data_IF_090335204059
#
_entry.id   IF_090335204059
#
_cell.length_a   1.000
_cell.length_b   1.000
_cell.length_c   1.000
_cell.angle_alpha   90.00
_cell.angle_beta   90.00
_cell.angle_gamma   90.00
#
_symmetry.space_group_name_H-M   'P 1'
#
loop_
_entity.id
_entity.type
_entity.pdbx_description
1 polymer ?
#
# COMPACT_ATOMS: atom_id res chain seq x y z
N UNK A 1 -79.09 -54.94 -3.19
CA UNK A 1 -77.85 -55.17 -2.22
C UNK A 1 -76.79 -54.03 -2.54
N UNK A 2 -76.57 -53.38 -1.37
CA UNK A 2 -75.31 -52.33 -1.28
C UNK A 2 -74.67 -51.81 -2.48
N UNK A 3 -74.73 -50.43 -2.54
CA UNK A 3 -73.44 -49.56 -3.18
C UNK A 3 -72.43 -49.52 -2.25
N UNK A 4 -70.83 -49.19 -3.15
CA UNK A 4 -70.11 -48.64 -2.18
C UNK A 4 -68.78 -47.83 -2.88
N UNK A 5 -68.83 -46.92 -3.82
CA UNK A 5 -67.97 -45.68 -3.03
C UNK A 5 -66.62 -45.75 -3.35
N UNK A 6 -65.94 -45.02 -3.89
CA UNK A 6 -64.26 -44.51 -4.56
C UNK A 6 -64.02 -43.95 -2.81
N UNK A 7 -62.83 -44.35 -2.76
CA UNK A 7 -61.59 -43.08 -2.31
C UNK A 7 -60.42 -43.71 -1.91
N UNK A 8 -59.54 -42.49 -2.38
CA UNK A 8 -58.07 -42.32 -2.59
C UNK A 8 -57.29 -42.87 -1.48
N UNK A 9 -55.81 -43.26 -1.49
CA UNK A 9 -54.60 -42.81 -0.72
C UNK A 9 -53.64 -42.90 -1.51
N UNK A 10 -52.97 -41.25 -2.06
CA UNK A 10 -51.90 -41.26 -1.99
C UNK A 10 -51.04 -41.00 -1.00
N UNK A 11 -50.06 -41.69 -0.51
CA UNK A 11 -49.34 -41.79 1.13
C UNK A 11 -47.93 -40.56 0.44
N UNK A 12 -48.10 -39.47 1.56
CA UNK A 12 -47.07 -38.61 1.53
C UNK A 12 -45.80 -39.18 2.84
N UNK A 13 -44.80 -39.10 2.16
CA UNK A 13 -43.47 -39.12 3.36
C UNK A 13 -43.31 -37.64 3.60
N UNK A 14 -43.65 -37.59 4.82
CA UNK A 14 -43.22 -36.20 5.93
C UNK A 14 -42.33 -35.61 5.30
N UNK A 15 -42.23 -33.83 5.19
CA UNK A 15 -41.44 -33.38 5.68
C UNK A 15 -41.10 -33.01 6.60
N UNK A 16 -40.09 -33.51 7.93
CA UNK A 16 -39.04 -32.61 8.82
C UNK A 16 -38.15 -32.62 8.49
N UNK A 17 -37.57 -32.03 8.94
CA UNK A 17 -35.82 -31.11 8.91
C UNK A 17 -35.88 -30.38 7.94
N UNK A 18 -35.88 -28.95 7.20
CA UNK A 18 -35.63 -28.04 7.08
C UNK A 18 -34.40 -27.09 7.82
N UNK A 19 -32.94 -28.02 7.60
CA UNK A 19 -32.20 -26.85 8.58
C UNK A 19 -31.52 -25.59 7.33
N UNK A 20 -32.04 -24.48 7.38
CA UNK A 20 -30.97 -23.41 6.76
C UNK A 20 -29.99 -24.10 5.80
N UNK A 21 -29.99 -23.84 4.59
CA UNK A 21 -29.24 -23.23 3.65
C UNK A 21 -29.85 -21.88 2.57
N UNK A 22 -29.04 -20.88 2.77
CA UNK A 22 -29.55 -19.43 2.47
C UNK A 22 -30.09 -19.68 0.97
N UNK A 23 -30.95 -19.23 0.62
CA UNK A 23 -31.64 -18.97 -1.15
C UNK A 23 -30.89 -18.73 -2.27
N UNK A 24 -29.68 -17.91 -1.67
CA UNK A 24 -29.06 -17.63 -3.01
C UNK A 24 -27.87 -18.93 -3.53
N UNK A 25 -28.14 -20.11 -3.35
CA UNK A 25 -27.05 -21.10 -4.26
C UNK A 25 -27.91 -21.91 -4.84
N UNK A 26 -28.79 -22.02 -4.68
CA UNK A 26 -29.85 -23.44 -5.49
C UNK A 26 -29.27 -22.81 -7.44
N UNK A 27 -28.98 -22.06 -8.09
CA UNK A 27 -28.68 -21.84 -9.18
C UNK A 27 -27.17 -22.66 -9.34
N UNK A 28 -26.58 -22.36 -8.52
CA UNK A 28 -25.14 -23.09 -8.66
C UNK A 28 -24.91 -24.47 -8.20
N UNK A 29 -26.07 -24.87 -7.56
CA UNK A 29 -25.40 -25.63 -6.63
C UNK A 29 -26.46 -27.24 -7.77
N UNK A 30 -27.72 -26.50 -8.53
CA UNK A 30 -28.08 -27.31 -9.66
C UNK A 30 -26.93 -27.41 -10.76
N UNK A 31 -26.09 -26.85 -11.34
CA UNK A 31 -24.84 -26.62 -12.31
C UNK A 31 -24.18 -27.53 -12.47
N UNK A 32 -23.67 -27.36 -10.86
CA UNK A 32 -22.59 -28.63 -10.45
C UNK A 32 -23.03 -29.77 -10.50
N UNK A 33 -24.30 -30.25 -10.03
CA UNK A 33 -24.94 -31.65 -9.73
C UNK A 33 -25.51 -32.04 -10.85
N UNK A 34 -25.81 -31.51 -12.22
CA UNK A 34 -26.20 -31.44 -13.46
C UNK A 34 -25.07 -31.88 -14.74
N UNK A 35 -23.79 -31.13 -14.54
CA UNK A 35 -22.31 -31.31 -15.24
C UNK A 35 -21.89 -32.71 -14.78
N UNK A 36 -21.61 -33.18 -13.47
CA UNK A 36 -20.89 -34.12 -13.07
C UNK A 36 -21.61 -35.36 -12.73
N UNK A 37 -22.94 -35.27 -13.03
CA UNK A 37 -23.69 -36.29 -13.39
C UNK A 37 -23.81 -36.84 -14.39
N UNK A 38 -23.91 -36.00 -15.45
CA UNK A 38 -23.61 -36.17 -16.90
C UNK A 38 -22.17 -36.89 -17.53
N UNK A 39 -21.21 -36.42 -16.63
CA UNK A 39 -19.86 -36.55 -16.89
C UNK A 39 -19.94 -38.17 -16.87
N UNK A 40 -20.34 -38.63 -15.49
CA UNK A 40 -20.27 -39.79 -14.71
C UNK A 40 -21.24 -40.92 -15.58
N UNK A 41 -22.31 -40.77 -16.04
CA UNK A 41 -23.08 -41.46 -16.39
C UNK A 41 -22.82 -41.63 -17.89
N UNK A 42 -21.79 -41.18 -18.68
CA UNK A 42 -20.63 -41.68 -20.10
C UNK A 42 -19.99 -42.53 -19.71
N UNK A 43 -19.64 -42.46 -18.21
CA UNK A 43 -18.01 -43.76 -17.46
C UNK A 43 -19.13 -44.91 -16.68
N UNK A 44 -20.58 -45.12 -16.71
CA UNK A 44 -20.81 -46.29 -16.29
C UNK A 44 -20.29 -46.39 -14.53
N UNK A 45 -20.51 -45.21 -14.14
CA UNK A 45 -20.21 -45.19 -12.06
C UNK A 45 -21.13 -44.94 -11.66
N UNK A 46 -22.21 -45.94 -11.07
CA UNK A 46 -22.87 -44.81 -10.03
C UNK A 46 -21.95 -44.58 -8.63
N UNK A 47 -21.87 -43.29 -8.24
CA UNK A 47 -21.38 -42.62 -7.45
C UNK A 47 -22.32 -41.92 -6.59
N UNK A 48 -22.78 -42.50 -4.79
CA UNK A 48 -23.87 -41.65 -4.42
C UNK A 48 -22.57 -40.24 -3.91
N UNK A 49 -23.08 -39.21 -4.31
CA UNK A 49 -22.24 -38.34 -3.76
C UNK A 49 -23.87 -37.21 -2.85
N UNK A 50 -22.74 -37.52 -1.61
CA UNK A 50 -23.94 -36.83 -0.75
C UNK A 50 -23.67 -35.27 -0.30
N UNK A 51 -24.67 -34.67 -0.85
CA UNK A 51 -24.90 -33.00 -0.18
C UNK A 51 -23.39 -32.60 0.10
N UNK A 52 -23.53 -33.43 1.20
CA UNK A 52 -22.18 -32.14 2.24
C UNK A 52 -20.70 -32.79 1.56
N UNK A 53 -21.07 -32.82 0.30
CA UNK A 53 -19.15 -32.86 -0.40
C UNK A 53 -19.39 -31.76 -1.57
N UNK A 54 -20.27 -30.68 -1.84
CA UNK A 54 -20.32 -29.11 -2.48
C UNK A 54 -19.99 -28.32 -1.29
N UNK A 55 -20.47 -28.64 0.30
CA UNK A 55 -20.42 -27.59 0.86
C UNK A 55 -18.90 -26.99 1.20
N UNK A 56 -17.74 -27.45 0.26
CA UNK A 56 -16.26 -26.63 0.08
C UNK A 56 -16.75 -25.32 -0.23
N UNK A 57 -16.77 -24.36 0.65
CA UNK A 57 -17.19 -22.65 -0.01
C UNK A 57 -15.60 -22.87 -0.99
N UNK A 58 -16.26 -21.97 -1.88
CA UNK A 58 -14.70 -22.15 -2.88
C UNK A 58 -13.58 -20.50 -2.49
N UNK A 59 -14.33 -19.86 -1.46
CA UNK A 59 -13.10 -19.06 -0.81
C UNK A 59 -11.95 -19.81 0.36
N UNK A 60 -12.71 -21.05 0.53
CA UNK A 60 -11.47 -21.76 1.82
C UNK A 60 -10.64 -22.65 0.80
N UNK A 61 -10.62 -22.98 -0.62
CA UNK A 61 -9.66 -23.63 -1.27
C UNK A 61 -8.72 -22.90 -1.39
N UNK A 62 -8.24 -21.82 -1.58
CA UNK A 62 -7.17 -21.52 -1.15
C UNK A 62 -5.95 -22.00 -1.39
N UNK A 63 -5.25 -22.67 -2.84
CA UNK A 63 -4.11 -23.43 -2.53
C UNK A 63 -3.04 -22.63 -2.21
N UNK A 64 -2.57 -23.39 -1.24
CA UNK A 64 -1.05 -22.87 -0.28
C UNK A 64 -0.08 -22.46 -1.49
N UNK A 65 0.50 -22.83 -2.50
CA UNK A 65 1.20 -21.63 -3.50
C UNK A 65 0.79 -20.61 -3.22
N UNK A 66 -0.59 -20.00 -3.36
CA UNK A 66 -0.79 -18.64 -3.19
C UNK A 66 -0.70 -17.77 -2.41
N UNK A 67 -0.44 -18.45 -1.19
CA UNK A 67 0.01 -17.75 -0.20
C UNK A 67 1.64 -17.41 -0.29
N UNK A 68 2.34 -17.90 -1.03
CA UNK A 68 3.73 -17.77 -0.87
C UNK A 68 3.94 -16.88 -2.15
N UNK A 69 2.62 -16.71 -3.37
CA UNK A 69 2.85 -15.51 -4.32
C UNK A 69 2.51 -14.52 -3.39
N UNK A 70 1.31 -14.29 -2.80
CA UNK A 70 1.16 -13.23 -2.31
C UNK A 70 1.86 -12.88 -0.83
N UNK A 71 2.81 -13.21 -0.39
CA UNK A 71 3.76 -13.13 -0.03
C UNK A 71 5.10 -12.46 -0.67
N UNK A 72 5.36 -12.91 -1.62
CA UNK A 72 6.23 -12.53 -2.59
C UNK A 72 5.65 -11.51 -3.06
N UNK A 73 4.73 -11.00 -3.59
CA UNK A 73 4.17 -9.98 -4.42
C UNK A 73 4.70 -8.56 -3.45
N UNK A 74 3.68 -9.12 -2.46
CA UNK A 74 3.84 -7.88 -1.24
C UNK A 74 5.08 -7.64 -0.81
N UNK A 75 6.22 -8.15 -0.08
CA UNK A 75 7.72 -8.60 -0.22
C UNK A 75 8.10 -7.66 -1.49
N UNK A 76 7.94 -7.97 -2.67
CA UNK A 76 8.28 -7.13 -3.98
C UNK A 76 7.61 -6.12 -4.54
N UNK A 77 6.25 -5.72 -3.79
CA UNK A 77 5.52 -4.08 -3.73
C UNK A 77 6.68 -3.44 -2.43
N UNK A 78 7.28 -3.58 -1.60
CA UNK A 78 7.41 -2.92 -0.33
C UNK A 78 8.68 -2.63 -0.93
N UNK A 79 9.62 -3.66 -1.72
CA UNK A 79 11.13 -3.45 -2.15
C UNK A 79 10.82 -2.31 -3.48
N UNK A 80 9.77 -2.14 -4.36
CA UNK A 80 9.76 -1.98 -5.43
C UNK A 80 8.86 0.02 -4.72
N UNK A 81 8.72 0.13 -4.25
CA UNK A 81 7.93 1.75 -3.48
C UNK A 81 8.74 2.25 -3.57
N UNK A 82 10.14 1.51 -2.45
CA UNK A 82 11.51 2.23 -2.70
C UNK A 82 12.45 2.80 -3.37
N UNK A 83 12.65 1.00 -4.29
CA UNK A 83 13.49 1.56 -5.24
C UNK A 83 13.24 2.40 -6.23
N UNK A 84 11.88 2.70 -6.55
CA UNK A 84 11.38 3.48 -7.24
C UNK A 84 11.60 5.12 -7.40
N UNK A 85 11.98 5.37 -5.71
CA UNK A 85 11.79 7.21 -5.16
C UNK A 85 13.22 7.07 -4.41
N UNK A 86 14.21 6.42 -4.70
CA UNK A 86 15.76 6.18 -4.09
C UNK A 86 16.64 5.98 -5.11
N UNK A 87 17.57 6.55 -4.73
CA UNK A 87 18.81 6.95 -5.90
C UNK A 87 19.47 5.51 -6.47
N UNK A 88 18.85 4.26 -6.38
CA UNK A 88 18.86 3.21 -6.56
C UNK A 88 20.11 2.86 -8.02
N UNK A 89 20.52 2.36 -8.61
CA UNK A 89 21.21 1.76 -10.10
C UNK A 89 19.83 1.95 -11.05
N UNK A 90 19.56 2.62 -11.82
CA UNK A 90 18.27 2.08 -12.80
C UNK A 90 17.57 2.30 -12.11
N UNK A 91 16.99 3.21 -11.09
CA UNK A 91 15.54 3.78 -10.66
C UNK A 91 15.19 4.99 -11.08
N UNK A 92 16.25 6.12 -11.32
CA UNK A 92 15.88 7.60 -11.89
C UNK A 92 16.09 7.74 -13.26
N UNK A 93 16.16 6.76 -14.24
CA UNK A 93 15.89 7.10 -15.75
C UNK A 93 15.34 6.54 -16.36
N UNK A 94 13.66 6.32 -15.86
CA UNK A 94 12.55 5.88 -16.55
C UNK A 94 11.92 6.59 -15.88
N UNK A 95 10.82 7.43 -16.74
CA UNK A 95 9.51 7.90 -16.44
C UNK A 95 8.42 7.17 -15.13
N UNK A 96 8.62 6.85 -14.07
CA UNK A 96 8.01 5.83 -13.34
C UNK A 96 7.51 6.72 -12.21
N UNK A 97 7.34 8.02 -11.76
CA UNK A 97 6.65 8.56 -11.21
C UNK A 97 4.81 8.20 -10.73
N UNK A 98 4.57 8.18 -12.02
CA UNK A 98 3.46 7.71 -11.68
C UNK A 98 2.81 6.44 -11.07
N UNK A 99 4.15 5.74 -11.27
CA UNK A 99 3.41 4.08 -10.46
C UNK A 99 4.18 4.24 -9.30
N UNK A 100 4.74 5.09 -9.01
CA UNK A 100 5.46 4.90 -7.57
C UNK A 100 4.84 5.67 -6.57
N UNK A 101 4.23 6.92 -7.25
CA UNK A 101 3.47 7.34 -6.38
C UNK A 101 1.80 6.69 -6.11
N UNK A 102 1.30 5.66 -7.25
CA UNK A 102 0.25 5.17 -7.09
C UNK A 102 0.59 3.94 -6.08
N UNK A 103 1.20 3.26 -6.12
CA UNK A 103 1.85 2.57 -5.21
C UNK A 103 2.23 2.68 -4.11
N UNK A 104 2.49 4.03 -3.76
CA UNK A 104 2.59 4.58 -2.17
C UNK A 104 1.44 4.82 -1.20
N UNK A 105 0.46 5.41 -2.26
CA UNK A 105 -0.86 6.18 -1.58
C UNK A 105 -1.75 4.33 -1.64
N UNK A 106 -1.37 3.44 -2.40
CA UNK A 106 -1.98 2.34 -2.13
C UNK A 106 -1.75 1.04 -1.22
N UNK A 107 -0.02 0.93 -0.68
CA UNK A 107 0.24 0.14 -0.61
C UNK A 107 -0.30 -0.29 1.07
N UNK A 108 -1.09 0.39 1.97
CA UNK A 108 -1.89 0.36 3.08
C UNK A 108 -3.16 -0.51 2.41
N UNK A 109 -3.69 -0.33 1.63
CA UNK A 109 -4.56 -1.27 1.13
C UNK A 109 -4.03 -2.25 0.67
N UNK A 110 -3.04 -2.67 -0.17
CA UNK A 110 -2.08 -3.93 -0.85
C UNK A 110 -1.97 -4.92 0.74
N UNK A 111 -1.82 -4.02 1.53
CA UNK A 111 -1.04 -4.82 2.86
C UNK A 111 -2.47 -5.39 3.44
N UNK A 112 -3.56 -4.77 3.79
CA UNK A 112 -4.97 -5.46 4.02
C UNK A 112 -5.22 -6.66 3.62
N UNK A 113 -5.61 -6.26 2.29
CA UNK A 113 -5.40 -7.59 1.01
C UNK A 113 -5.39 -8.54 1.30
N UNK A 114 -4.07 -8.24 1.25
CA UNK A 114 -2.44 -9.74 1.61
C UNK A 114 -2.77 -10.30 2.87
N UNK A 115 -3.05 -9.60 3.69
CA UNK A 115 -3.16 -9.74 5.59
C UNK A 115 -4.47 -10.36 5.25
N UNK A 116 -5.58 -10.27 4.89
CA UNK A 116 -7.03 -10.98 4.75
C UNK A 116 -6.64 -12.07 4.29
N UNK A 117 -5.85 -12.13 3.17
CA UNK A 117 -5.71 -13.84 2.01
C UNK A 117 -4.56 -14.59 3.02
N UNK A 118 -4.30 -13.79 3.69
CA UNK A 118 -2.96 -14.77 4.32
C UNK A 118 -3.53 -14.98 5.49
N UNK A 119 -4.36 -14.37 6.63
CA UNK A 119 -5.42 -15.30 7.78
C UNK A 119 -5.99 -16.20 7.43
N UNK A 120 -6.31 -15.73 6.24
CA UNK A 120 -7.72 -17.13 5.65
C UNK A 120 -6.58 -18.37 5.18
N UNK A 121 -5.93 -18.35 4.98
CA UNK A 121 -4.88 -19.25 4.88
C UNK A 121 -3.82 -20.19 5.53
N UNK A 122 -3.79 -19.17 6.74
CA UNK A 122 -2.88 -19.77 7.86
C UNK A 122 -4.12 -20.15 8.66
N UNK A 123 -5.48 -20.26 8.62
CA UNK A 123 -6.14 -21.01 9.68
C UNK A 123 -6.77 -22.29 8.81
N UNK A 124 -6.88 -21.86 7.32
CA UNK A 124 -6.58 -23.80 6.89
C UNK A 124 -5.96 -24.76 6.76
N UNK A 125 -4.25 -24.12 7.32
CA UNK A 125 -3.16 -24.88 7.82
C UNK A 125 -2.60 -25.19 9.03
N UNK A 126 -3.18 -24.65 9.85
CA UNK A 126 -3.08 -24.96 11.72
C UNK A 126 -3.83 -26.47 11.64
N UNK A 127 -5.03 -26.53 11.16
CA UNK A 127 -6.00 -27.79 11.29
C UNK A 127 -5.57 -28.89 11.01
N UNK A 128 -4.65 -28.68 9.58
CA UNK A 128 -4.40 -30.17 8.80
C UNK A 128 -2.77 -30.33 8.60
N UNK A 129 -1.75 -29.35 8.71
CA UNK A 129 -0.76 -28.66 8.03
C UNK A 129 0.57 -29.61 8.74
N UNK A 130 1.23 -30.51 8.08
CA UNK A 130 2.53 -30.92 8.71
C UNK A 130 3.44 -29.90 9.02
N UNK A 131 4.14 -30.48 10.05
CA UNK A 131 5.38 -29.30 10.82
C UNK A 131 6.02 -28.52 10.18
N UNK A 132 7.23 -29.65 9.01
CA UNK A 132 7.34 -28.88 8.17
C UNK A 132 7.24 -27.60 7.16
N UNK A 133 5.68 -27.67 6.99
CA UNK A 133 4.96 -26.51 6.50
C UNK A 133 4.65 -25.56 7.46
N UNK A 134 4.67 -25.66 8.15
CA UNK A 134 4.79 -24.47 9.71
C UNK A 134 5.89 -23.95 9.51
N UNK A 135 6.83 -24.63 9.83
CA UNK A 135 8.22 -24.11 10.15
C UNK A 135 8.12 -23.26 8.44
N UNK A 136 7.84 -23.53 7.43
CA UNK A 136 8.52 -23.05 6.04
C UNK A 136 7.49 -21.72 6.22
N UNK A 137 6.33 -21.49 6.51
CA UNK A 137 5.58 -20.52 6.28
C UNK A 137 6.00 -19.37 7.68
N UNK A 138 6.61 -20.14 8.58
CA UNK A 138 7.09 -19.42 9.45
C UNK A 138 8.22 -18.61 9.24
N UNK A 139 9.17 -19.02 8.78
CA UNK A 139 9.75 -18.52 7.76
C UNK A 139 9.76 -17.51 6.65
N UNK A 140 8.91 -18.05 6.04
CA UNK A 140 8.67 -16.87 4.79
C UNK A 140 8.16 -15.70 5.75
N UNK A 141 7.33 -15.44 6.60
CA UNK A 141 6.27 -14.87 7.54
C UNK A 141 7.50 -13.77 7.96
N UNK A 142 8.25 -14.37 8.89
CA UNK A 142 9.58 -13.91 9.31
C UNK A 142 10.33 -13.28 8.22
N UNK A 143 10.71 -13.71 7.25
CA UNK A 143 11.51 -12.76 6.11
C UNK A 143 10.55 -11.73 5.68
N UNK A 144 9.27 -11.69 5.31
CA UNK A 144 8.88 -10.32 5.26
C UNK A 144 8.27 -9.48 5.86
N UNK A 145 8.65 -9.93 7.38
CA UNK A 145 8.40 -8.95 8.51
C UNK A 145 9.65 -8.28 8.69
N UNK A 146 10.81 -9.26 8.27
CA UNK A 146 12.01 -7.84 8.38
C UNK A 146 12.26 -7.06 7.10
N UNK A 147 11.69 -7.92 6.22
CA UNK A 147 11.46 -6.80 5.14
C UNK A 147 10.77 -5.48 4.84
N UNK A 148 9.95 -5.92 5.34
CA UNK A 148 8.63 -4.69 5.99
C UNK A 148 9.51 -4.11 6.93
N UNK A 149 10.18 -4.65 7.60
CA UNK A 149 10.88 -3.11 8.88
C UNK A 149 11.85 -3.00 8.27
N UNK A 150 12.97 -3.09 7.59
CA UNK A 150 13.97 -2.29 6.47
C UNK A 150 13.37 -1.16 5.59
N UNK A 151 12.23 -1.69 4.13
CA UNK A 151 11.47 -0.89 3.46
C UNK A 151 10.95 0.50 3.67
N UNK A 152 10.43 0.44 5.79
CA UNK A 152 9.22 1.23 6.03
C UNK A 152 9.88 2.06 7.28
N UNK A 153 11.10 1.71 7.85
CA UNK A 153 11.53 2.57 9.07
C UNK A 153 13.11 2.66 9.01
N UNK A 154 14.00 1.54 8.02
CA UNK A 154 14.99 2.20 7.67
C UNK A 154 15.37 2.33 6.14
N UNK A 155 14.75 2.57 5.31
CA UNK A 155 15.18 2.79 4.28
C UNK A 155 14.20 3.67 3.30
N UNK A 156 13.58 4.27 3.50
CA UNK A 156 12.63 4.91 3.29
C UNK A 156 13.64 6.64 3.59
N UNK A 157 12.77 7.47 2.65
CA UNK A 157 13.51 8.81 2.35
C UNK A 157 13.47 9.69 3.51
N UNK A 158 11.99 9.89 4.00
CA UNK A 158 11.53 10.66 5.39
C UNK A 158 12.09 10.37 6.53
N UNK A 159 12.44 8.69 7.07
CA UNK A 159 13.38 7.62 8.01
C UNK A 159 14.91 8.12 8.08
N UNK A 160 15.51 8.16 6.75
CA UNK A 160 16.86 8.34 6.90
C UNK A 160 17.06 9.89 7.16
N UNK A 161 16.11 11.16 6.34
CA UNK A 161 16.48 12.28 6.31
C UNK A 161 15.40 13.04 7.57
N UNK A 162 15.55 12.83 8.88
CA UNK A 162 14.64 13.23 10.20
C UNK A 162 14.17 14.82 9.79
N UNK A 163 12.97 15.84 9.44
CA UNK A 163 13.04 17.18 9.61
C UNK A 163 13.84 17.39 11.13
N UNK A 164 14.25 19.13 10.64
CA UNK A 164 14.48 19.57 12.01
C UNK A 164 13.56 20.14 12.51
N UNK A 165 13.06 19.93 14.01
CA UNK A 165 11.95 20.52 14.81
C UNK A 165 11.76 21.85 14.68
N UNK A 166 12.76 22.57 14.90
CA UNK A 166 13.00 23.84 14.84
C UNK A 166 14.38 24.23 13.83
N UNK A 167 14.20 25.21 13.31
CA UNK A 167 14.89 25.59 12.78
C UNK A 167 15.31 27.28 13.12
N UNK A 168 16.33 27.40 13.74
CA UNK A 168 17.29 28.73 13.76
C UNK A 168 18.16 28.89 12.47
N UNK A 169 17.28 29.44 11.50
CA UNK A 169 17.73 30.51 10.80
C UNK A 169 18.37 31.38 11.58
N UNK A 170 19.85 32.02 11.32
CA UNK A 170 20.93 32.90 12.49
C UNK A 170 20.64 34.26 11.36
N UNK A 171 20.04 35.02 12.16
CA UNK A 171 19.96 36.69 11.70
C UNK A 171 21.23 36.55 11.41
N UNK A 172 21.37 37.23 10.21
CA UNK A 172 22.66 37.52 9.90
C UNK A 172 23.57 38.39 10.52
N UNK A 173 23.38 38.50 12.05
CA UNK A 173 24.20 39.39 13.23
C UNK A 173 25.23 38.64 13.30
N UNK A 174 25.45 37.39 13.97
CA UNK A 174 25.95 36.85 14.65
C UNK A 174 26.48 35.14 14.46
N UNK A 175 27.95 35.00 14.53
CA UNK A 175 28.36 33.80 14.87
C UNK A 175 28.04 32.90 13.57
N UNK A 176 28.23 33.17 12.15
CA UNK A 176 28.09 32.48 11.31
C UNK A 176 29.59 32.87 10.35
N UNK A 177 30.62 31.47 9.97
CA UNK A 177 31.43 31.77 9.47
C UNK A 177 31.36 31.98 7.93
N UNK A 178 31.98 33.18 7.64
CA UNK A 178 32.15 33.92 6.15
C UNK A 178 32.04 33.17 5.30
N UNK A 179 33.09 32.08 5.45
CA UNK A 179 33.32 30.43 4.25
C UNK A 179 32.49 30.10 3.79
N UNK A 180 31.17 29.97 4.71
CA UNK A 180 29.57 28.93 4.48
C UNK A 180 28.99 29.36 3.22
N UNK A 181 28.82 28.13 2.61
CA UNK A 181 27.48 28.70 1.56
C UNK A 181 26.28 28.83 2.30
N UNK A 182 25.47 29.29 1.92
CA UNK A 182 24.13 29.87 2.43
C UNK A 182 23.17 30.06 1.66
N UNK A 183 21.69 29.77 2.06
CA UNK A 183 20.50 30.04 0.83
C UNK A 183 20.35 31.55 1.88
N UNK A 184 20.63 32.68 1.38
CA UNK A 184 19.99 34.15 1.94
C UNK A 184 18.73 33.97 1.55
N UNK A 185 17.94 34.95 2.62
CA UNK A 185 16.18 35.57 2.29
C UNK A 185 16.42 36.31 2.74
N UNK A 186 15.13 37.46 2.34
CA UNK A 186 15.28 38.68 2.58
C UNK A 186 13.62 38.65 1.96
N UNK A 187 12.68 39.16 3.03
CA UNK A 187 11.24 39.31 2.99
C UNK A 187 10.85 40.40 4.26
N UNK A 188 10.02 41.04 3.78
CA UNK A 188 9.17 42.25 4.58
C UNK A 188 10.57 43.36 5.24
N UNK A 189 11.73 43.38 5.24
CA UNK A 189 12.77 43.85 5.56
C UNK A 189 13.85 42.58 6.70
N UNK A 190 13.08 41.84 7.18
CA UNK A 190 13.58 40.84 7.91
C UNK A 190 14.82 39.64 6.75
N UNK A 191 15.96 40.16 7.09
CA UNK A 191 17.20 38.86 6.48
C UNK A 191 17.66 37.73 7.26
N UNK A 192 17.61 36.20 6.64
CA UNK A 192 18.23 35.65 7.32
C UNK A 192 18.83 34.65 6.56
N UNK A 193 19.67 34.05 7.16
CA UNK A 193 20.74 33.16 6.23
C UNK A 193 20.77 31.93 6.81
N UNK A 194 21.20 30.39 6.05
CA UNK A 194 20.68 29.17 6.24
C UNK A 194 21.88 28.59 5.31
N UNK A 195 22.75 27.99 6.46
CA UNK A 195 23.95 27.47 6.23
C UNK A 195 23.57 26.17 5.26
N UNK A 196 23.67 25.58 4.26
CA UNK A 196 23.74 24.21 2.91
C UNK A 196 23.77 23.40 3.64
N UNK A 197 24.90 23.47 4.56
CA UNK A 197 25.59 22.10 5.67
C UNK A 197 23.84 21.27 6.98
N UNK A 198 23.28 22.41 7.31
CA UNK A 198 22.28 22.43 7.38
C UNK A 198 21.13 21.66 7.03
N UNK A 199 20.69 22.44 5.88
CA UNK A 199 19.89 22.42 5.00
C UNK A 199 19.70 20.77 3.93
N UNK A 200 21.10 20.42 3.82
CA UNK A 200 21.28 19.26 2.76
C UNK A 200 21.34 17.78 3.93
N UNK A 201 21.07 17.77 4.73
CA UNK A 201 21.35 16.54 5.56
C UNK A 201 19.31 16.21 5.63
N UNK A 202 18.65 17.40 5.80
CA UNK A 202 17.55 17.35 6.37
C UNK A 202 16.80 17.87 4.30
N UNK A 203 17.21 18.14 3.52
CA UNK A 203 16.75 18.51 2.60
C UNK A 203 15.95 19.77 2.19
N UNK A 204 15.15 20.26 3.92
CA UNK A 204 14.14 21.37 3.70
C UNK A 204 14.14 21.76 5.11
N UNK A 205 14.00 22.88 5.50
CA UNK A 205 13.66 23.63 6.44
C UNK A 205 12.67 24.78 6.79
N UNK A 206 11.93 24.72 7.96
CA UNK A 206 10.43 25.54 7.85
C UNK A 206 10.93 26.97 8.91
N UNK A 207 10.75 27.71 8.27
CA UNK A 207 11.18 29.13 9.12
C UNK A 207 10.18 29.96 9.11
N UNK A 208 9.58 30.94 9.50
CA UNK A 208 8.98 32.55 9.27
C UNK A 208 9.85 33.83 9.07
N UNK A 209 9.65 34.61 8.14
CA UNK A 209 10.75 35.46 7.86
C UNK A 209 9.44 36.36 7.19
N UNK A 210 10.07 37.23 7.78
CA UNK A 210 9.33 38.65 8.04
C UNK A 210 7.41 38.72 7.81
N UNK A 211 7.39 37.93 8.64
CA UNK A 211 5.85 37.31 9.11
C UNK A 211 5.50 36.69 7.45
N UNK A 212 6.24 35.85 7.13
CA UNK A 212 6.01 34.91 6.04
C UNK A 212 6.44 33.48 6.25
N UNK A 213 5.29 32.82 5.97
CA UNK A 213 6.21 30.95 6.08
C UNK A 213 6.76 30.80 4.85
N UNK A 214 7.63 30.10 5.23
CA UNK A 214 8.77 29.81 4.21
C UNK A 214 9.40 28.29 4.04
N UNK A 215 9.52 27.41 3.18
CA UNK A 215 10.14 26.22 3.21
C UNK A 215 11.40 26.06 2.53
N UNK A 216 12.48 26.37 2.96
CA UNK A 216 13.83 26.30 2.25
C UNK A 216 14.06 25.15 1.94
N UNK A 217 14.46 24.74 1.14
CA UNK A 217 15.03 23.37 0.43
C UNK A 217 16.53 23.32 -0.12
N UNK A 218 17.10 22.29 0.14
CA UNK A 218 18.57 21.95 -0.56
C UNK A 218 18.46 20.80 -1.14
N UNK A 219 18.65 20.31 -2.79
CA UNK A 219 18.65 19.52 -3.32
C UNK A 219 20.37 19.04 -3.33
N UNK A 220 20.98 17.93 -2.57
CA UNK A 220 22.36 18.01 -2.35
C UNK A 220 22.85 17.27 -4.10
N UNK A 221 22.06 16.38 -4.83
CA UNK A 221 22.65 15.63 -5.94
C UNK A 221 22.21 17.11 -7.22
N UNK A 222 21.27 17.92 -6.68
CA UNK A 222 21.47 18.68 -7.85
C UNK A 222 22.29 20.03 -7.84
N UNK A 223 22.45 20.38 -6.62
CA UNK A 223 22.99 21.61 -5.98
C UNK A 223 22.52 22.68 -5.92
N UNK A 224 21.31 22.54 -5.68
CA UNK A 224 20.06 23.57 -6.06
C UNK A 224 19.17 24.09 -4.57
N UNK A 225 19.79 25.46 -4.53
CA UNK A 225 19.07 25.85 -3.09
C UNK A 225 17.32 26.45 -4.10
N UNK A 226 16.27 26.08 -2.91
CA UNK A 226 14.92 26.46 -3.85
C UNK A 226 14.26 27.19 -2.35
N UNK A 227 13.64 28.14 -2.15
CA UNK A 227 12.55 28.92 -1.25
C UNK A 227 10.87 28.79 -1.83
N UNK A 228 10.02 28.05 -1.03
CA UNK A 228 8.76 28.04 -1.82
C UNK A 228 7.73 29.00 -0.36
N UNK A 229 6.87 29.13 -0.69
CA UNK A 229 5.54 29.19 0.26
C UNK A 229 5.27 27.62 0.37
N UNK A 230 5.00 27.81 1.49
CA UNK A 230 4.29 26.43 2.01
C UNK A 230 2.69 25.81 1.88
N UNK A 231 2.21 27.47 1.27
CA UNK A 231 0.86 27.06 1.35
C UNK A 231 0.19 26.78 0.13
N UNK A 232 -0.49 25.56 0.15
CA UNK A 232 -1.14 25.02 -1.06
C UNK A 232 -3.25 25.36 -0.52
N UNK A 233 -3.53 26.04 -1.60
CA UNK A 233 -4.80 26.44 -1.95
C UNK A 233 -5.48 27.67 -1.03
N UNK A 234 -4.56 27.71 -0.19
CA UNK A 234 -4.64 29.07 0.82
C UNK A 234 -4.53 28.79 2.38
N UNK A 235 -4.18 27.42 2.21
CA UNK A 235 -3.57 27.10 3.83
C UNK A 235 -2.51 26.54 3.97
N UNK A 236 -1.54 26.55 5.27
CA UNK A 236 -0.03 26.27 5.40
C UNK A 236 0.07 24.87 5.54
N UNK A 237 0.09 23.93 4.09
CA UNK A 237 0.46 22.39 4.79
C UNK A 237 1.99 22.24 5.16
N UNK A 238 2.07 20.48 5.79
CA UNK A 238 3.68 20.07 5.73
C UNK A 238 4.08 19.18 5.26
N UNK A 239 5.51 19.62 4.97
CA UNK A 239 6.06 18.70 3.53
C UNK A 239 6.76 17.46 4.62
N UNK A 240 7.09 16.00 3.52
CA UNK A 240 7.70 15.29 3.95
C UNK A 240 8.35 14.71 2.93
N UNK A 241 10.24 14.47 2.94
CA UNK A 241 10.91 13.90 1.71
C UNK A 241 9.93 12.44 1.33
N UNK A 242 10.13 12.63 0.17
CA UNK A 242 9.36 11.38 -0.67
C UNK A 242 10.42 10.45 -1.16
N UNK A 243 11.61 11.28 -1.64
CA UNK A 243 12.60 10.32 -2.69
C UNK A 243 13.32 11.71 -3.48
N UNK A 244 13.21 11.28 -4.66
CA UNK A 244 13.95 11.69 -6.05
C UNK A 244 13.29 11.25 -7.19
N UNK A 245 12.86 12.06 -8.01
CA UNK A 245 12.58 11.59 -9.51
C UNK A 245 13.50 12.82 -10.37
N UNK A 246 14.56 11.51 -11.30
CA UNK A 246 15.50 12.21 -12.07
C UNK A 246 16.79 12.86 -11.57
N UNK A 247 16.74 12.27 -10.14
CA UNK A 247 17.54 12.96 -9.35
C UNK A 247 17.08 14.61 -8.54
N UNK A 248 16.62 14.78 -8.65
CA UNK A 248 15.83 15.85 -8.39
C UNK A 248 15.00 15.46 -6.98
N UNK A 249 15.19 15.64 -5.50
CA UNK A 249 14.20 15.97 -4.61
C UNK A 249 12.87 16.16 -5.23
N UNK A 250 12.41 14.99 -4.11
CA UNK A 250 10.53 15.23 -4.31
C UNK A 250 9.65 15.40 -2.27
N UNK A 251 9.30 16.35 -2.91
CA UNK A 251 8.06 16.29 -1.40
C UNK A 251 6.68 16.19 -1.52
N UNK A 252 6.37 15.13 -0.41
CA UNK A 252 5.03 15.06 -0.46
C UNK A 252 4.49 16.01 0.17
N UNK A 253 2.91 16.61 0.01
CA UNK A 253 2.33 17.54 0.97
C UNK A 253 1.03 16.69 1.74
N UNK A 254 0.94 17.02 2.75
CA UNK A 254 0.43 15.96 3.54
C UNK A 254 -1.15 16.15 3.17
N UNK A 255 -1.80 17.34 2.79
CA UNK A 255 -3.25 17.36 2.68
C UNK A 255 -3.72 16.57 1.51
N UNK A 256 -2.91 16.76 0.49
CA UNK A 256 -3.55 16.41 -1.19
C UNK A 256 -2.61 15.35 -1.22
N UNK A 257 -1.49 14.38 -0.73
CA UNK A 257 -0.72 13.73 -1.47
C UNK A 257 -0.20 13.69 -2.57
N UNK A 258 0.21 15.24 -2.82
CA UNK A 258 0.16 15.32 -4.16
C UNK A 258 2.30 15.49 -3.88
N UNK A 259 2.77 14.84 -4.95
CA UNK A 259 4.61 14.59 -5.39
C UNK A 259 4.79 15.83 -5.57
N UNK A 260 5.73 16.72 -5.49
CA UNK A 260 6.32 17.95 -5.85
C UNK A 260 7.83 18.01 -6.02
N UNK A 261 8.38 18.19 -7.18
CA UNK A 261 9.81 18.31 -7.49
C UNK A 261 10.48 19.46 -6.82
N UNK A 262 11.42 19.53 -6.40
CA UNK A 262 12.59 20.77 -5.78
C UNK A 262 12.69 21.85 -6.36
N UNK A 263 12.64 21.26 -7.85
CA UNK A 263 14.10 22.44 -8.77
C UNK A 263 13.10 23.20 -9.05
N UNK A 264 11.45 22.95 -9.46
CA UNK A 264 10.66 23.39 -10.17
C UNK A 264 9.48 24.16 -9.93
N UNK A 265 9.69 23.41 -8.79
CA UNK A 265 8.10 23.28 -8.01
C UNK A 265 6.68 23.15 -7.91
N UNK A 266 7.37 21.97 -9.30
CA UNK A 266 5.96 21.88 -9.99
C UNK A 266 5.32 20.58 -9.17
N UNK A 267 3.81 20.16 -8.64
CA UNK A 267 3.81 18.57 -8.80
C UNK A 267 3.60 17.76 -9.97
N UNK A 268 4.45 16.63 -9.78
CA UNK A 268 4.69 15.56 -10.97
C UNK A 268 3.30 14.38 -10.30
N UNK A 269 2.86 14.27 -9.53
CA UNK A 269 2.03 13.08 -9.16
C UNK A 269 1.20 13.37 -8.29
N UNK A 270 0.10 13.12 -8.50
CA UNK A 270 -1.34 13.41 -7.22
C UNK A 270 -2.04 14.13 -8.25
N UNK A 271 -2.95 14.23 -6.58
CA UNK A 271 -4.12 15.28 -6.90
C UNK A 271 -4.16 16.48 -7.86
N UNK A 272 -3.24 17.52 -7.19
CA UNK A 272 -2.35 18.63 -7.66
C UNK A 272 -1.62 18.08 -9.01
N UNK A 273 -1.14 17.42 -9.66
CA UNK A 273 -0.81 17.30 -10.93
C UNK A 273 -0.48 18.38 -11.95
N UNK A 274 0.60 19.05 -12.24
CA UNK A 274 0.96 20.09 -13.07
C UNK A 274 0.76 21.28 -12.60
N UNK A 275 0.45 21.67 -11.27
CA UNK A 275 0.91 23.19 -10.50
C UNK A 275 1.75 23.46 -10.41
N UNK A 276 2.35 24.33 -9.82
CA UNK A 276 3.66 25.61 -9.49
C UNK A 276 2.99 26.44 -8.38
#
# INVERSE_FOLDING_TARGET
>A
MSAGTADSIFAYPSFTNFSTCSFSSAIFTNFCLATVNNLHRLQGKNINLSDNQCCGSPLLLMNRFLLFVFLLVLTLAEILRVYLVMPYPGSQVRDTIHFAHWLTVNIIWIRWIAALLICITIASLFYKGRIWKKVILAATVITYGVVFYLFNYKLAADKIFIQPKSASGTALHDSLDRSKLVIGLSINGESKAYPIQLIGYHHQVRDTVGNTDVMITYCTVCRTGRVFSPVINGKASTFRLVGMDHFNAMFEDQETKSWWQQATGRALAGPLKGTV
#
